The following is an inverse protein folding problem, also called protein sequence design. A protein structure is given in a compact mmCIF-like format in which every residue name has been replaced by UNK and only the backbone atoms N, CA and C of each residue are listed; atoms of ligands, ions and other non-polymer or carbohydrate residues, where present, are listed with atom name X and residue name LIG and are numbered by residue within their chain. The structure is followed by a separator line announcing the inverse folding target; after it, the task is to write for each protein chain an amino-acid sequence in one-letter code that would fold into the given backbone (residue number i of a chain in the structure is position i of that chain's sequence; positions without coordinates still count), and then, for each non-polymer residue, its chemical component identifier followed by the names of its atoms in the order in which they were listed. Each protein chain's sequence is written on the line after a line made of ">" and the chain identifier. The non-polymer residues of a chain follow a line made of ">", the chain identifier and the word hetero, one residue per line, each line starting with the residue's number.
data_IF_937099650314
#
_entry.id   IF_937099650314
#
_cell.length_a   1.000
_cell.length_b   1.000
_cell.length_c   1.000
_cell.angle_alpha   90.00
_cell.angle_beta   90.00
_cell.angle_gamma   90.00
#
_symmetry.space_group_name_H-M   'P 1'
#
loop_
_entity.id
_entity.type
_entity.pdbx_description
1 polymer ?
#
# COMPACT_ATOMS: atom_id res chain seq x y z
N UNK A 1 -43.92 -12.19 -32.43
CA UNK A 1 -42.59 -13.60 -33.17
C UNK A 1 -42.39 -11.96 -33.51
N UNK A 2 -40.87 -11.99 -32.73
CA UNK A 2 -39.43 -13.08 -33.23
C UNK A 2 -38.33 -11.78 -33.47
N UNK A 3 -37.44 -11.39 -33.15
CA UNK A 3 -36.67 -12.11 -31.85
C UNK A 3 -35.13 -11.39 -31.72
N UNK A 4 -34.91 -11.96 -30.30
CA UNK A 4 -33.21 -12.18 -30.50
C UNK A 4 -32.36 -11.64 -30.82
N UNK A 5 -32.18 -10.17 -29.99
CA UNK A 5 -30.65 -9.93 -30.68
C UNK A 5 -30.01 -10.05 -28.83
N UNK A 6 -29.27 -11.32 -29.71
CA UNK A 6 -27.88 -11.84 -28.78
C UNK A 6 -27.32 -11.27 -27.70
N UNK A 7 -27.35 -12.15 -26.39
CA UNK A 7 -26.72 -12.32 -24.99
C UNK A 7 -25.50 -12.03 -25.56
N UNK A 8 -24.96 -10.97 -25.30
CA UNK A 8 -23.19 -10.37 -24.66
C UNK A 8 -23.79 -10.19 -23.49
N UNK A 9 -23.43 -11.12 -22.11
CA UNK A 9 -22.99 -10.52 -21.12
C UNK A 9 -21.47 -9.99 -20.93
N UNK A 10 -21.36 -8.79 -21.70
CA UNK A 10 -20.14 -8.02 -21.32
C UNK A 10 -20.80 -7.53 -19.75
N UNK A 11 -20.86 -7.96 -18.75
CA UNK A 11 -21.30 -6.86 -17.55
C UNK A 11 -19.95 -6.29 -18.03
N UNK A 12 -20.22 -5.14 -18.50
CA UNK A 12 -19.40 -3.80 -18.25
C UNK A 12 -18.99 -3.89 -16.41
N UNK A 13 -17.70 -5.18 -16.15
CA UNK A 13 -17.12 -4.97 -14.47
C UNK A 13 -16.34 -3.66 -15.42
N UNK A 14 -16.60 -2.34 -15.63
CA UNK A 14 -15.78 -1.27 -15.38
C UNK A 14 -15.16 -1.84 -14.05
N UNK A 15 -13.71 -2.39 -14.89
CA UNK A 15 -13.44 -3.37 -13.88
C UNK A 15 -12.82 -2.56 -12.80
N UNK A 16 -12.79 -3.35 -11.23
CA UNK A 16 -12.10 -2.34 -10.35
C UNK A 16 -10.95 -2.44 -10.31
N UNK A 17 -10.07 -2.96 -11.84
CA UNK A 17 -8.75 -2.87 -11.91
C UNK A 17 -8.76 -1.70 -13.08
N UNK A 18 -9.30 -1.45 -13.63
CA UNK A 18 -9.71 -0.10 -14.40
C UNK A 18 -10.28 0.99 -13.37
N UNK A 19 -10.81 1.42 -12.75
CA UNK A 19 -11.40 2.00 -11.25
C UNK A 19 -9.89 2.04 -10.96
N UNK A 20 -9.11 1.31 -10.21
CA UNK A 20 -7.70 1.05 -9.42
C UNK A 20 -6.92 1.75 -10.47
N UNK A 21 -6.80 0.90 -11.62
CA UNK A 21 -5.39 1.31 -12.55
C UNK A 21 -5.71 1.88 -14.38
N UNK A 22 -6.05 3.09 -14.69
CA UNK A 22 -6.55 3.77 -15.41
C UNK A 22 -4.93 3.72 -16.76
N UNK A 23 -4.76 2.67 -17.45
CA UNK A 23 -3.67 2.63 -18.19
C UNK A 23 -3.59 3.57 -19.15
N UNK A 24 -4.65 4.05 -19.93
CA UNK A 24 -4.07 5.30 -20.52
C UNK A 24 -4.18 6.70 -20.38
N UNK A 25 -4.04 6.56 -19.01
CA UNK A 25 -3.67 8.29 -18.71
C UNK A 25 -2.77 7.81 -17.29
N UNK A 26 -1.76 6.54 -16.97
CA UNK A 26 -1.35 6.49 -15.86
C UNK A 26 -1.90 7.19 -13.98
N UNK A 27 -3.08 7.55 -14.19
CA UNK A 27 -3.80 7.86 -13.12
C UNK A 27 -4.34 6.75 -11.94
N UNK A 28 -3.84 6.42 -10.85
CA UNK A 28 -3.95 5.19 -10.06
C UNK A 28 -5.23 6.02 -8.91
N UNK A 29 -6.36 4.97 -8.95
CA UNK A 29 -7.45 5.97 -8.08
C UNK A 29 -7.96 7.53 -7.95
N UNK A 30 -7.79 8.12 -8.90
CA UNK A 30 -8.29 9.21 -9.33
C UNK A 30 -6.88 10.53 -9.06
N UNK A 31 -5.72 9.98 -9.12
CA UNK A 31 -4.65 11.21 -8.51
C UNK A 31 -3.21 10.64 -9.48
N UNK A 32 -2.73 11.34 -9.95
CA UNK A 32 -1.83 11.25 -11.31
C UNK A 32 -0.57 10.14 -10.57
N UNK A 33 0.35 8.99 -10.88
CA UNK A 33 1.22 8.80 -10.23
C UNK A 33 2.40 9.28 -9.74
N UNK A 34 2.55 10.60 -10.27
CA UNK A 34 3.37 11.14 -9.69
C UNK A 34 3.20 11.91 -8.20
N UNK A 35 2.09 12.21 -8.03
CA UNK A 35 1.74 12.32 -6.42
C UNK A 35 1.86 11.24 -5.73
N UNK A 36 1.29 9.92 -5.90
CA UNK A 36 1.13 8.96 -5.55
C UNK A 36 2.49 8.27 -4.90
N UNK A 37 3.74 8.39 -6.04
CA UNK A 37 5.28 8.21 -5.86
C UNK A 37 5.57 9.29 -4.58
N UNK A 38 5.38 10.43 -4.61
CA UNK A 38 5.58 11.33 -4.14
C UNK A 38 5.45 11.19 -2.49
N UNK A 39 3.94 10.84 -2.32
CA UNK A 39 3.62 10.59 -1.34
C UNK A 39 4.10 9.18 -0.42
N UNK A 40 4.06 8.07 -1.04
CA UNK A 40 4.82 6.71 -1.08
C UNK A 40 5.93 6.82 -0.67
N UNK A 41 6.80 7.36 -1.78
CA UNK A 41 8.64 7.75 -1.30
C UNK A 41 8.63 8.61 0.17
N UNK A 42 8.36 9.54 0.72
CA UNK A 42 7.74 10.49 1.56
C UNK A 42 7.70 9.31 3.05
N UNK A 43 6.52 8.83 3.09
CA UNK A 43 6.33 7.31 3.67
C UNK A 43 7.56 6.34 4.02
N UNK A 44 7.74 5.64 3.02
CA UNK A 44 8.86 4.84 3.14
C UNK A 44 10.10 5.73 3.93
N UNK A 45 10.34 6.26 3.12
CA UNK A 45 11.72 6.69 3.91
C UNK A 45 11.63 7.61 5.84
N UNK A 46 10.35 7.95 5.57
CA UNK A 46 9.72 8.62 6.95
C UNK A 46 9.69 7.17 8.06
N UNK A 47 8.93 6.27 7.43
CA UNK A 47 8.59 5.25 8.06
C UNK A 47 10.34 4.13 8.57
N UNK A 48 11.07 4.22 7.14
CA UNK A 48 12.41 3.50 7.93
C UNK A 48 13.72 4.31 8.90
N UNK A 49 13.47 5.81 8.73
CA UNK A 49 14.08 6.00 9.95
C UNK A 49 12.78 5.68 11.50
N UNK A 50 11.75 6.11 11.05
CA UNK A 50 11.18 5.63 12.37
C UNK A 50 11.33 4.04 13.29
N UNK A 51 11.95 3.54 12.31
CA UNK A 51 11.54 1.90 12.58
C UNK A 51 13.13 1.77 13.02
N UNK A 52 14.42 2.36 12.32
CA UNK A 52 15.36 2.85 12.49
C UNK A 52 15.43 3.37 14.29
N UNK A 53 14.80 3.59 14.39
CA UNK A 53 14.56 4.79 15.64
C UNK A 53 14.22 3.70 16.75
N UNK A 54 13.20 2.93 16.38
CA UNK A 54 12.60 1.99 17.46
C UNK A 54 13.18 0.93 17.37
N UNK A 55 14.12 0.08 16.70
CA UNK A 55 15.03 -0.87 17.05
C UNK A 55 16.00 -0.43 17.83
N UNK A 56 16.78 1.40 17.69
CA UNK A 56 17.64 1.59 18.52
C UNK A 56 17.18 1.28 19.92
N UNK A 57 15.80 2.28 20.43
CA UNK A 57 15.51 2.00 21.77
C UNK A 57 15.46 0.74 21.93
N UNK A 58 14.87 -0.08 21.24
CA UNK A 58 14.77 -1.63 22.02
C UNK A 58 15.86 -1.92 21.91
N UNK A 59 17.53 -1.98 20.99
CA UNK A 59 18.52 -2.38 21.07
C UNK A 59 19.19 -2.23 22.48
N UNK A 60 19.32 -0.78 23.09
CA UNK A 60 19.44 -0.09 24.11
C UNK A 60 18.56 -0.60 25.31
N UNK A 61 17.51 -0.82 25.33
CA UNK A 61 16.35 -1.50 26.26
C UNK A 61 17.10 -2.96 26.11
N UNK A 62 17.29 -3.40 25.51
CA UNK A 62 17.64 -5.28 25.73
C UNK A 62 19.46 -5.25 26.16
N UNK A 63 19.91 -4.41 26.02
CA UNK A 63 21.60 -4.29 26.65
C UNK A 63 21.71 -3.55 27.83
N UNK A 64 20.18 -3.37 28.52
CA UNK A 64 20.01 -2.49 29.67
C UNK A 64 19.30 -3.93 30.58
N UNK A 65 18.59 -4.77 30.01
CA UNK A 65 18.51 -6.06 30.39
C UNK A 65 19.47 -6.85 30.67
N UNK A 66 19.77 -7.39 31.96
CA UNK A 66 20.92 -8.75 32.40
C UNK A 66 20.11 -9.96 31.85
N UNK A 67 20.75 -10.81 31.32
CA UNK A 67 20.50 -12.26 31.37
C UNK A 67 20.59 -12.99 32.12
N UNK A 68 21.27 -12.57 33.20
CA UNK A 68 21.39 -13.20 34.46
C UNK A 68 19.94 -13.30 35.66
N UNK A 69 19.33 -12.06 35.48
CA UNK A 69 18.53 -11.65 36.29
C UNK A 69 17.00 -10.95 35.76
N UNK A 70 16.16 -11.78 36.28
CA UNK A 70 14.83 -11.69 35.83
C UNK A 70 14.26 -10.65 36.25
N UNK A 71 14.38 -9.01 36.12
CA UNK A 71 13.50 -7.76 36.64
C UNK A 71 12.13 -8.07 36.46
N UNK A 72 11.52 -8.37 37.27
CA UNK A 72 9.96 -8.25 37.85
C UNK A 72 9.26 -8.73 36.39
#
# INVERSE_FOLDING_TARGET
>A
MNGRGKANGTIEQESFGQFLFNKDKGTCLGRTAKSWVQILGFYVVFYSLLAAFWIGCLAIFLRTLDDKVPRY
#
